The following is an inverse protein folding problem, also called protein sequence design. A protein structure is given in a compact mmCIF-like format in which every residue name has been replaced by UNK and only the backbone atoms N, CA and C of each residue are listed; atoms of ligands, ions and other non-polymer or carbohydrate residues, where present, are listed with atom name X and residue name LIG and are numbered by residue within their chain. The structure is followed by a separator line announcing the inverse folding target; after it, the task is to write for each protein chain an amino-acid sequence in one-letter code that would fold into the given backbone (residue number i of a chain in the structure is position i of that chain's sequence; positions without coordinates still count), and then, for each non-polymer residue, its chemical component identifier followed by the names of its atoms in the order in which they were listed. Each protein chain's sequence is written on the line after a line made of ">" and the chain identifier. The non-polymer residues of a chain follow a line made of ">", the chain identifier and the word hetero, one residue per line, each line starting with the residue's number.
data_IF_955411685350
#
_entry.id   IF_955411685350
#
_cell.length_a   1.000
_cell.length_b   1.000
_cell.length_c   1.000
_cell.angle_alpha   90.00
_cell.angle_beta   90.00
_cell.angle_gamma   90.00
#
_symmetry.space_group_name_H-M   'P 1'
#
loop_
_entity.id
_entity.type
_entity.pdbx_description
1 polymer ?
#
# COMPACT_ATOMS: atom_id res chain seq x y z
N UNK A 1 22.39 -6.66 -0.89
CA UNK A 1 20.75 -7.14 -0.84
C UNK A 1 20.45 -6.54 -0.10
N UNK A 2 19.54 -5.95 0.14
CA UNK A 2 18.49 -5.45 1.49
C UNK A 2 18.07 -6.55 2.00
N UNK A 3 17.89 -6.57 2.97
CA UNK A 3 17.38 -7.45 3.96
C UNK A 3 15.35 -7.27 4.31
N UNK A 4 14.66 -8.31 4.56
CA UNK A 4 13.46 -8.15 4.75
C UNK A 4 13.13 -6.79 5.62
N UNK A 5 13.73 -6.54 6.49
CA UNK A 5 13.28 -5.74 7.34
C UNK A 5 13.60 -4.29 6.67
N UNK A 6 14.93 -4.46 5.71
CA UNK A 6 15.20 -3.03 5.49
C UNK A 6 14.15 -2.74 3.78
N UNK A 7 13.33 -3.89 3.46
CA UNK A 7 12.23 -3.32 2.12
C UNK A 7 11.34 -3.06 3.34
N UNK A 8 10.55 -3.63 4.26
CA UNK A 8 9.56 -3.11 4.79
C UNK A 8 10.15 -1.74 5.56
N UNK A 9 10.75 -1.49 5.83
CA UNK A 9 11.14 0.22 6.09
C UNK A 9 11.18 1.22 5.23
N UNK A 10 12.10 0.85 4.04
CA UNK A 10 11.67 1.35 2.96
C UNK A 10 10.13 1.81 2.72
N UNK A 11 9.49 0.90 2.30
CA UNK A 11 7.64 1.14 2.26
C UNK A 11 7.01 1.58 2.98
N UNK A 12 7.58 1.66 4.38
CA UNK A 12 6.78 2.47 5.51
C UNK A 12 7.42 4.24 5.30
N UNK A 13 8.63 3.98 5.15
CA UNK A 13 9.22 5.92 4.93
C UNK A 13 8.38 6.17 3.62
N UNK A 14 8.11 5.73 2.30
CA UNK A 14 7.56 5.96 1.38
C UNK A 14 6.12 6.21 1.30
N UNK A 15 5.26 5.65 2.63
CA UNK A 15 4.06 5.30 3.05
C UNK A 15 3.82 6.62 3.69
N UNK A 16 4.70 7.07 4.63
CA UNK A 16 4.56 8.68 5.71
C UNK A 16 5.01 9.90 4.51
N UNK A 17 6.14 9.94 3.33
CA UNK A 17 6.34 10.71 2.41
C UNK A 17 4.83 10.78 2.19
N UNK A 18 4.17 9.79 1.48
CA UNK A 18 2.93 9.96 0.69
C UNK A 18 2.42 10.68 1.67
N UNK A 19 1.54 10.43 2.26
CA UNK A 19 1.00 11.07 3.47
C UNK A 19 0.99 12.46 3.73
N UNK A 20 2.35 13.13 3.92
CA UNK A 20 3.17 14.37 3.91
C UNK A 20 2.58 14.57 3.06
N UNK A 21 2.11 14.61 2.06
CA UNK A 21 1.73 16.02 0.62
C UNK A 21 -0.18 15.27 0.53
N UNK A 22 -0.79 15.17 1.77
CA UNK A 22 -1.84 14.90 1.36
C UNK A 22 -2.76 16.35 1.65
N UNK A 23 -3.52 17.28 1.37
CA UNK A 23 -3.82 18.23 1.52
C UNK A 23 -4.71 18.46 2.19
N UNK A 24 -4.60 19.50 3.36
CA UNK A 24 -5.03 20.21 4.79
C UNK A 24 -6.85 20.46 4.28
N UNK A 25 -6.75 21.04 3.27
CA UNK A 25 -8.24 21.58 2.80
C UNK A 25 -8.94 20.84 2.26
N UNK A 26 -10.91 20.73 2.82
CA UNK A 26 -11.21 20.41 1.78
C UNK A 26 -11.13 19.83 0.58
N UNK A 27 -11.74 18.60 0.12
CA UNK A 27 -12.00 17.99 -1.16
C UNK A 27 -12.88 19.02 -2.10
N UNK A 28 -13.75 19.26 -1.81
CA UNK A 28 -14.17 20.15 -2.56
C UNK A 28 -13.76 21.71 -2.77
N UNK A 29 -12.47 21.92 -2.38
CA UNK A 29 -12.06 23.09 -2.45
C UNK A 29 -10.81 22.71 -3.76
N UNK A 30 -10.50 21.39 -4.05
CA UNK A 30 -9.45 20.95 -5.11
C UNK A 30 -9.42 20.95 -6.40
N UNK A 31 -8.71 22.01 -7.14
CA UNK A 31 -8.65 22.03 -8.27
C UNK A 31 -8.91 20.12 -9.01
N UNK A 32 -8.80 20.39 -10.55
CA UNK A 32 -8.91 18.94 -11.03
C UNK A 32 -7.98 18.51 -10.97
N UNK A 33 -6.27 19.53 -11.30
CA UNK A 33 -4.74 19.41 -10.97
C UNK A 33 -4.97 18.33 -9.51
N UNK A 34 -5.38 18.97 -8.82
CA UNK A 34 -4.86 18.55 -7.35
C UNK A 34 -5.56 17.22 -6.96
N UNK A 35 -7.10 17.48 -7.53
CA UNK A 35 -7.65 15.99 -7.82
C UNK A 35 -6.89 14.99 -7.72
N UNK A 36 -6.64 15.10 -9.38
CA UNK A 36 -5.44 14.18 -10.06
C UNK A 36 -3.93 13.45 -9.10
N UNK A 37 -3.65 14.71 -8.21
CA UNK A 37 -2.87 14.67 -7.42
C UNK A 37 -2.69 13.81 -6.22
N UNK A 38 -3.86 13.94 -5.50
CA UNK A 38 -5.02 13.51 -4.66
C UNK A 38 -5.07 11.97 -5.23
N UNK A 39 -5.63 11.45 -5.69
CA UNK A 39 -5.81 10.34 -6.79
C UNK A 39 -4.68 9.63 -6.53
N UNK A 40 -3.09 10.39 -6.70
CA UNK A 40 -2.36 9.42 -7.66
C UNK A 40 -1.49 9.24 -6.24
N UNK A 41 -1.61 10.39 -4.83
CA UNK A 41 -1.27 9.62 -3.61
C UNK A 41 -2.20 8.88 -2.78
N UNK A 42 -3.07 8.87 -2.95
CA UNK A 42 -3.77 7.79 -2.75
C UNK A 42 -3.85 5.94 -3.25
N UNK A 43 -3.37 5.91 -4.84
CA UNK A 43 -2.69 5.20 -5.06
C UNK A 43 -1.77 4.48 -4.94
N UNK A 44 -0.49 5.32 -4.36
CA UNK A 44 0.78 5.41 -3.94
C UNK A 44 0.83 4.94 -2.77
N UNK A 45 -0.21 5.34 -1.64
CA UNK A 45 -0.19 4.57 -0.15
C UNK A 45 -0.43 3.15 -0.34
N UNK A 46 -1.92 3.31 -1.23
CA UNK A 46 -2.00 1.70 -1.34
C UNK A 46 -1.14 0.33 -2.21
N UNK A 47 -0.53 0.92 -3.01
CA UNK A 47 1.03 0.30 -3.44
C UNK A 47 2.14 -0.08 -1.98
N UNK A 48 1.71 0.98 -1.75
CA UNK A 48 3.06 0.76 -0.28
C UNK A 48 2.86 -0.42 0.66
N UNK A 49 1.28 -0.38 0.86
CA UNK A 49 0.47 -1.37 1.49
C UNK A 49 1.02 -2.83 1.00
N UNK A 50 0.35 -2.89 -0.40
CA UNK A 50 0.54 -4.07 -0.83
C UNK A 50 1.90 -5.01 -1.23
N UNK A 51 2.94 -3.93 -1.38
CA UNK A 51 3.74 -4.20 -1.13
C UNK A 51 4.48 -4.87 0.29
N UNK A 52 4.39 -4.15 1.24
CA UNK A 52 4.44 -4.70 2.45
C UNK A 52 3.91 -6.31 2.37
N UNK A 53 2.27 -6.35 2.48
CA UNK A 53 2.01 -7.62 1.89
C UNK A 53 2.92 -8.33 1.67
N UNK A 54 3.34 -7.98 -0.23
CA UNK A 54 3.75 -9.39 -0.92
C UNK A 54 5.45 -9.80 -0.35
N UNK A 55 5.81 -8.78 0.86
CA UNK A 55 6.78 -9.35 0.88
C UNK A 55 6.73 -10.25 2.45
N UNK A 56 5.90 -10.04 3.01
CA UNK A 56 5.69 -11.04 4.60
C UNK A 56 5.03 -12.12 3.80
N UNK A 57 4.31 -12.34 2.95
CA UNK A 57 3.43 -13.69 1.94
C UNK A 57 5.30 -14.14 1.67
N UNK A 58 5.64 -13.81 0.52
CA UNK A 58 7.62 -14.07 0.22
C UNK A 58 8.02 -15.18 1.71
N UNK A 59 8.42 -14.49 2.72
CA UNK A 59 9.00 -14.85 4.07
C UNK A 59 7.97 -15.97 4.43
N UNK A 60 6.57 -15.63 4.40
CA UNK A 60 5.93 -17.02 5.05
C UNK A 60 5.54 -17.92 4.17
N UNK A 61 6.44 -17.71 2.55
CA UNK A 61 6.21 -18.91 1.74
C UNK A 61 4.88 -18.92 1.57
N UNK A 62 3.58 -18.00 1.72
CA UNK A 62 2.29 -17.84 1.05
C UNK A 62 2.28 -17.57 -0.30
N UNK A 63 1.59 -17.78 -1.37
CA UNK A 63 1.68 -17.89 -2.49
C UNK A 63 0.91 -16.26 -2.80
N UNK A 64 1.68 -15.66 -3.54
CA UNK A 64 0.62 -14.19 -3.72
C UNK A 64 0.01 -14.19 -5.18
N UNK A 65 -1.37 -13.88 -4.81
CA UNK A 65 -2.66 -13.83 -5.58
C UNK A 65 -2.15 -13.09 -7.36
N UNK A 66 -2.62 -13.49 -8.39
CA UNK A 66 -2.51 -13.21 -9.28
C UNK A 66 -3.61 -12.82 -10.13
N UNK A 67 -3.52 -12.61 -11.48
CA UNK A 67 -5.11 -12.12 -12.10
C UNK A 67 -5.52 -10.99 -12.30
N UNK A 68 -6.95 -10.17 -12.62
CA UNK A 68 -7.05 -9.05 -12.46
C UNK A 68 -7.93 -8.31 -11.12
N UNK A 69 -8.21 -9.78 -10.15
CA UNK A 69 -8.56 -9.50 -8.74
C UNK A 69 -7.25 -9.70 -7.53
N UNK A 70 -6.24 -9.62 -8.59
CA UNK A 70 -5.46 -10.29 -7.27
C UNK A 70 -5.16 -8.95 -6.13
N UNK A 71 -5.10 -7.88 -6.04
CA UNK A 71 -5.25 -6.83 -4.95
C UNK A 71 -6.11 -6.84 -4.40
N UNK A 72 -7.55 -7.70 -4.32
CA UNK A 72 -8.71 -7.72 -3.62
C UNK A 72 -8.27 -8.90 -2.96
N UNK A 73 -7.96 -9.92 -3.43
CA UNK A 73 -7.67 -11.75 -2.88
C UNK A 73 -6.36 -11.41 -1.52
N UNK A 74 -5.30 -10.56 -1.95
CA UNK A 74 -3.94 -10.45 -1.52
C UNK A 74 -4.54 -9.82 -0.03
N UNK A 75 -5.50 -9.10 -0.20
CA UNK A 75 -6.01 -8.68 1.17
C UNK A 75 -6.56 -9.57 2.34
N UNK A 76 -7.94 -10.00 1.00
CA UNK A 76 -8.52 -11.38 2.25
C UNK A 76 -7.73 -12.47 2.39
N UNK A 77 -6.45 -12.36 1.61
CA UNK A 77 -5.69 -14.01 2.49
C UNK A 77 -4.47 -13.07 3.34
N UNK A 78 -4.45 -12.15 3.17
CA UNK A 78 -3.40 -11.74 4.56
C UNK A 78 -4.33 -11.26 5.98
N UNK A 79 -5.90 -11.00 5.60
CA UNK A 79 -6.68 -11.35 6.56
C UNK A 79 -6.82 -12.94 7.42
N UNK A 80 -6.82 -13.73 6.16
CA UNK A 80 -7.27 -15.20 6.47
C UNK A 80 -6.04 -15.77 7.29
N UNK A 81 -4.91 -15.46 6.94
CA UNK A 81 -3.70 -15.36 7.68
C UNK A 81 -3.02 -14.72 8.77
N UNK A 82 -4.06 -13.78 9.26
CA UNK A 82 -4.09 -12.94 10.39
C UNK A 82 -2.55 -12.51 10.65
N UNK A 83 -2.31 -11.65 9.01
CA UNK A 83 -1.73 -10.72 8.69
C UNK A 83 -2.10 -9.54 9.73
N UNK A 84 -3.10 -9.53 8.79
CA UNK A 84 -4.18 -7.75 9.30
C UNK A 84 -5.25 -8.11 9.69
N UNK A 85 -5.59 -7.20 11.03
CA UNK A 85 -6.94 -7.29 11.73
C UNK A 85 -8.32 -7.31 10.68
N UNK A 86 -9.26 -7.51 10.98
CA UNK A 86 -10.62 -7.40 10.65
C UNK A 86 -10.84 -5.73 10.99
#
# INVERSE_FOLDING_TARGET
>A
MANFKDRVEAEYEAIGNTLSFLPEKPISHLSKLELAGLAALIHNFYNGVENILKQIFQLKSIEIPTGSSWHQELLLKAKNENIISD
#
